data_IF_350553141574
#
_entry.id   IF_350553141574
#
_cell.length_a   1.000
_cell.length_b   1.000
_cell.length_c   1.000
_cell.angle_alpha   90.00
_cell.angle_beta   90.00
_cell.angle_gamma   90.00
#
_symmetry.space_group_name_H-M   'P 1'
#
loop_
_entity.id
_entity.type
_entity.pdbx_description
1 polymer ?
#
# COMPACT_ATOMS: atom_id res chain seq x y z
N UNK A 1 -40.00 -42.01 36.81
CA UNK A 1 -38.91 -41.03 37.96
C UNK A 1 -37.72 -40.55 36.69
N UNK A 2 -37.12 -41.30 36.44
CA UNK A 2 -36.34 -40.79 35.00
C UNK A 2 -36.77 -39.76 34.20
N UNK A 3 -37.86 -40.02 33.69
CA UNK A 3 -38.37 -38.63 32.55
C UNK A 3 -38.04 -37.40 33.30
N UNK A 4 -38.44 -37.35 34.97
CA UNK A 4 -38.52 -35.86 35.45
C UNK A 4 -37.47 -35.74 36.22
N UNK A 5 -36.67 -36.44 36.64
CA UNK A 5 -35.17 -35.97 36.54
C UNK A 5 -34.84 -35.16 35.52
N UNK A 6 -34.82 -36.25 34.26
CA UNK A 6 -34.26 -35.23 32.65
C UNK A 6 -34.83 -33.71 32.94
N UNK A 7 -36.03 -33.53 33.56
CA UNK A 7 -36.80 -31.90 32.94
C UNK A 7 -36.22 -30.84 33.99
N UNK A 8 -35.73 -31.83 35.39
CA UNK A 8 -34.81 -31.08 35.98
C UNK A 8 -33.73 -30.77 35.74
N UNK A 9 -33.14 -31.45 34.55
CA UNK A 9 -31.62 -30.87 34.13
C UNK A 9 -31.70 -29.71 32.84
N UNK A 10 -32.95 -30.05 32.28
CA UNK A 10 -32.84 -28.96 31.16
C UNK A 10 -32.61 -27.67 31.18
N UNK A 11 -33.30 -26.98 32.34
CA UNK A 11 -32.98 -25.60 32.62
C UNK A 11 -31.38 -24.96 33.19
N UNK A 12 -30.73 -26.10 33.81
CA UNK A 12 -29.33 -25.75 34.12
C UNK A 12 -28.58 -25.97 32.48
N UNK A 13 -28.59 -26.68 31.91
CA UNK A 13 -28.10 -26.57 30.58
C UNK A 13 -27.97 -24.82 29.83
N UNK A 14 -29.13 -24.57 30.15
CA UNK A 14 -30.01 -23.09 29.29
C UNK A 14 -29.07 -21.70 29.41
N UNK A 15 -28.89 -21.67 30.92
CA UNK A 15 -28.07 -20.24 31.34
C UNK A 15 -27.16 -20.17 30.98
N UNK A 16 -26.19 -21.13 30.13
CA UNK A 16 -24.26 -20.78 29.67
C UNK A 16 -24.36 -20.17 28.66
N UNK A 17 -25.26 -19.10 28.58
CA UNK A 17 -24.55 -17.90 28.39
C UNK A 17 -23.03 -17.17 27.94
N UNK A 18 -22.28 -17.76 27.69
CA UNK A 18 -20.54 -17.26 27.54
C UNK A 18 -20.66 -15.55 27.48
N UNK A 19 -20.91 -14.75 29.04
CA UNK A 19 -21.50 -13.44 28.57
C UNK A 19 -19.53 -12.98 28.33
N UNK A 20 -19.33 -12.71 26.80
CA UNK A 20 -17.74 -12.42 26.57
C UNK A 20 -18.06 -10.53 26.80
N UNK A 21 -17.45 -10.32 27.79
CA UNK A 21 -17.26 -8.69 28.14
C UNK A 21 -15.69 -8.36 26.89
N UNK A 22 -16.28 -7.98 26.16
CA UNK A 22 -15.40 -7.54 24.86
C UNK A 22 -15.23 -6.13 25.44
N UNK A 23 -13.99 -5.39 25.84
CA UNK A 23 -13.52 -4.00 26.36
C UNK A 23 -13.72 -3.49 24.59
N UNK A 24 -14.50 -2.51 24.10
CA UNK A 24 -14.75 -2.10 23.07
C UNK A 24 -13.12 -1.69 22.60
N UNK A 25 -12.52 -2.24 21.58
CA UNK A 25 -11.52 -1.51 21.06
C UNK A 25 -10.77 -0.37 20.80
N UNK A 26 -9.90 0.62 21.30
CA UNK A 26 -9.81 1.94 20.87
C UNK A 26 -9.85 2.72 19.61
N UNK A 27 -10.28 3.33 19.58
CA UNK A 27 -10.13 4.38 18.28
C UNK A 27 -9.18 4.37 17.17
N UNK A 28 -9.09 4.11 15.94
CA UNK A 28 -8.10 3.96 15.38
C UNK A 28 -7.64 5.36 14.64
N UNK A 29 -6.39 5.45 15.10
CA UNK A 29 -5.70 6.98 15.09
C UNK A 29 -3.92 6.43 14.96
N UNK A 30 -4.08 5.67 13.34
CA UNK A 30 -2.82 5.26 13.14
C UNK A 30 -2.36 6.87 11.99
N UNK A 31 -1.31 6.80 11.98
CA UNK A 31 -0.92 7.88 11.38
C UNK A 31 -0.20 7.81 10.03
N UNK A 32 -0.51 8.85 8.42
CA UNK A 32 -0.65 8.71 7.37
C UNK A 32 -0.09 9.88 7.01
N UNK A 33 0.59 10.19 6.00
CA UNK A 33 0.83 11.55 5.13
C UNK A 33 0.46 11.23 3.54
N UNK A 34 0.00 11.92 3.31
CA UNK A 34 0.07 12.15 2.34
C UNK A 34 0.84 13.18 1.41
N UNK A 35 1.94 12.35 0.68
CA UNK A 35 3.03 13.60 0.07
C UNK A 35 2.94 14.64 -1.24
N UNK A 36 3.75 15.34 -1.13
CA UNK A 36 3.53 16.18 -1.83
C UNK A 36 4.69 16.66 -2.67
N UNK A 37 4.77 17.78 -3.55
CA UNK A 37 6.31 18.47 -3.90
C UNK A 37 6.85 19.75 -2.38
N UNK A 38 5.78 19.45 -1.76
CA UNK A 38 6.15 21.02 -0.70
C UNK A 38 6.64 19.74 0.47
N UNK A 39 5.83 18.76 1.17
CA UNK A 39 6.52 17.84 2.26
C UNK A 39 7.32 17.03 1.99
N UNK A 40 7.44 16.02 0.71
CA UNK A 40 7.76 14.92 0.59
C UNK A 40 9.43 15.02 1.71
N UNK A 41 10.61 16.24 1.00
CA UNK A 41 11.61 16.24 1.18
C UNK A 41 11.77 16.16 2.86
N UNK A 42 10.74 16.58 3.61
CA UNK A 42 10.59 16.84 5.20
C UNK A 42 10.27 15.28 5.75
N UNK A 43 9.50 14.35 5.45
CA UNK A 43 9.20 12.90 5.32
C UNK A 43 9.68 12.16 4.89
N UNK A 44 10.56 12.00 3.54
CA UNK A 44 10.57 10.72 2.90
C UNK A 44 12.43 11.57 2.33
N UNK A 45 12.78 12.29 3.13
CA UNK A 45 14.03 13.02 2.10
C UNK A 45 15.46 11.95 2.60
N UNK A 46 15.32 11.28 3.40
CA UNK A 46 16.59 9.81 3.60
C UNK A 46 16.07 8.63 3.31
N UNK A 47 14.63 8.59 2.62
CA UNK A 47 14.28 7.50 2.05
C UNK A 47 15.39 7.05 0.71
N UNK A 48 15.47 6.39 0.41
CA UNK A 48 16.63 6.05 -0.63
C UNK A 48 15.66 6.17 -2.17
N UNK A 49 14.04 5.86 -2.05
CA UNK A 49 13.15 6.34 -3.40
C UNK A 49 13.23 7.91 -3.59
N UNK A 50 13.41 8.61 -2.60
CA UNK A 50 13.42 10.21 -2.94
C UNK A 50 15.06 10.50 -3.45
N UNK A 51 16.13 10.20 -2.85
CA UNK A 51 17.23 10.38 -3.28
C UNK A 51 17.83 9.84 -4.74
N UNK A 52 17.19 8.80 -4.80
CA UNK A 52 17.45 8.36 -6.35
C UNK A 52 16.34 8.21 -7.01
N UNK A 53 15.08 8.81 -6.98
CA UNK A 53 14.02 8.70 -7.93
C UNK A 53 13.15 10.42 -8.00
N UNK A 54 13.72 11.14 -6.70
CA UNK A 54 13.21 12.61 -6.94
C UNK A 54 14.14 13.64 -6.65
N UNK A 55 15.34 13.86 -6.10
CA UNK A 55 16.28 14.67 -6.34
C UNK A 55 17.18 14.38 -7.33
N UNK A 56 16.86 13.51 -7.60
CA UNK A 56 18.27 13.60 -9.41
C UNK A 56 17.37 14.55 -10.28
N UNK A 57 15.87 14.48 -10.17
CA UNK A 57 15.11 14.91 -11.15
C UNK A 57 14.27 16.69 -10.35
N UNK A 58 15.26 16.95 -9.23
CA UNK A 58 14.79 18.23 -8.43
C UNK A 58 14.80 19.22 -9.17
N UNK A 59 15.49 19.38 -10.76
CA UNK A 59 15.79 20.74 -11.32
C UNK A 59 15.34 20.60 -12.69
N UNK A 60 14.51 19.39 -12.60
CA UNK A 60 14.16 18.89 -14.18
C UNK A 60 12.23 18.84 -14.21
N UNK A 61 11.80 18.72 -15.21
CA UNK A 61 10.00 19.10 -14.54
C UNK A 61 9.60 18.06 -14.27
N UNK A 62 10.34 16.27 -14.29
CA UNK A 62 10.03 15.75 -13.01
C UNK A 62 9.29 15.75 -11.91
N UNK A 63 10.01 16.96 -10.96
CA UNK A 63 9.75 16.94 -9.77
C UNK A 63 7.92 17.72 -10.01
N UNK A 64 7.74 18.21 -10.77
CA UNK A 64 6.01 18.56 -11.67
C UNK A 64 5.02 16.90 -11.72
N UNK A 65 5.81 15.83 -10.98
CA UNK A 65 5.04 15.32 -11.62
C UNK A 65 5.16 14.07 -10.24
N UNK A 66 5.23 14.96 -9.08
CA UNK A 66 4.58 14.38 -7.67
C UNK A 66 3.38 14.70 -7.54
N UNK A 67 2.16 14.35 -7.23
CA UNK A 67 0.76 14.46 -6.52
C UNK A 67 0.55 13.73 -5.88
N UNK A 68 -0.55 14.67 -4.90
CA UNK A 68 -0.61 13.56 -3.65
C UNK A 68 -1.57 12.58 -4.02
N UNK A 69 -2.02 11.86 -3.18
CA UNK A 69 -2.87 10.92 -3.57
C UNK A 69 -4.10 10.95 -2.53
N UNK A 70 -4.88 10.18 -2.74
CA UNK A 70 -6.48 10.30 -2.64
C UNK A 70 -6.43 8.91 -1.56
N UNK A 71 -7.45 9.02 -0.48
CA UNK A 71 -7.43 8.14 0.34
C UNK A 71 -9.27 7.52 0.53
N UNK A 72 -9.97 6.40 0.91
CA UNK A 72 -10.74 6.35 1.78
C UNK A 72 -10.46 5.44 2.91
N UNK A 73 -11.02 6.00 4.23
CA UNK A 73 -11.05 5.63 5.54
C UNK A 73 -12.59 4.96 5.83
N UNK A 74 -12.51 4.09 6.74
CA UNK A 74 -13.46 3.04 7.35
C UNK A 74 -12.73 2.21 8.39
N UNK A 75 -13.07 2.72 9.25
CA UNK A 75 -12.69 2.41 10.58
C UNK A 75 -11.52 2.05 10.84
N UNK A 76 -10.94 0.97 11.07
CA UNK A 76 -9.44 0.85 11.15
C UNK A 76 -8.84 0.00 9.99
N UNK A 77 -9.43 0.72 8.41
CA UNK A 77 -9.25 0.19 7.06
C UNK A 77 -8.92 1.54 6.34
N UNK A 78 -7.69 1.52 5.49
CA UNK A 78 -7.39 2.90 4.78
C UNK A 78 -7.25 2.05 3.46
N UNK A 79 -7.92 3.02 2.56
CA UNK A 79 -7.45 2.28 0.50
C UNK A 79 -6.54 3.97 0.29
N UNK A 80 -5.56 3.88 -0.37
CA UNK A 80 -4.52 4.85 -0.73
C UNK A 80 -4.73 4.50 -2.49
N UNK A 81 -4.61 5.69 -3.01
CA UNK A 81 -5.14 5.33 -4.57
C UNK A 81 -4.58 6.71 -5.06
N UNK A 82 -4.46 6.91 -6.50
CA UNK A 82 -4.41 8.02 -7.57
C UNK A 82 -5.63 8.27 -8.10
N UNK A 83 -5.82 9.42 -8.07
CA UNK A 83 -7.35 9.54 -8.24
C UNK A 83 -7.14 10.34 -10.35
N UNK A 84 -5.89 10.27 -10.41
CA UNK A 84 -5.77 10.70 -12.24
C UNK A 84 -4.95 9.67 -12.98
N UNK A 85 -6.13 8.83 -14.08
CA UNK A 85 -5.27 7.89 -14.73
C UNK A 85 -3.90 7.91 -15.11
N UNK A 86 -3.21 7.04 -15.00
CA UNK A 86 -1.49 6.93 -15.81
C UNK A 86 -0.70 7.27 -14.95
N UNK A 87 -0.95 7.58 -13.34
CA UNK A 87 -0.07 8.01 -12.42
C UNK A 87 0.36 6.42 -11.52
N UNK A 88 1.49 6.58 -11.02
CA UNK A 88 1.94 5.40 -10.22
C UNK A 88 1.40 5.50 -8.77
N UNK A 89 1.40 5.30 -7.61
CA UNK A 89 1.11 4.99 -6.50
C UNK A 89 2.35 4.48 -5.88
N UNK A 90 3.18 4.86 -5.04
CA UNK A 90 4.33 4.87 -4.50
C UNK A 90 3.61 4.42 -3.07
N UNK A 91 3.83 3.21 -1.74
CA UNK A 91 3.83 4.21 -0.76
C UNK A 91 5.25 3.15 0.14
N UNK A 92 5.98 4.28 1.09
CA UNK A 92 6.57 4.22 1.97
C UNK A 92 6.79 4.64 3.32
N UNK A 93 7.74 4.29 3.43
CA UNK A 93 7.90 4.57 5.31
C UNK A 93 9.55 5.64 5.25
N UNK A 94 9.94 5.26 6.54
CA UNK A 94 11.43 6.51 6.27
C UNK A 94 12.56 5.50 5.55
N UNK A 95 12.59 3.98 5.26
CA UNK A 95 13.36 3.22 4.93
C UNK A 95 13.26 2.54 4.32
N UNK A 96 12.01 2.45 3.27
CA UNK A 96 11.61 1.58 2.06
C UNK A 96 10.83 2.26 0.73
N UNK A 97 10.23 1.69 0.26
CA UNK A 97 9.30 2.65 -0.50
C UNK A 97 8.74 0.77 -1.40
N UNK A 98 7.28 1.14 -2.02
CA UNK A 98 6.87 0.20 -2.20
C UNK A 98 6.10 0.58 -3.50
N UNK A 99 6.23 0.19 -4.69
CA UNK A 99 5.47 0.82 -5.93
C UNK A 99 4.02 -0.16 -6.31
N UNK A 100 3.17 0.34 -6.64
CA UNK A 100 1.57 -0.47 -6.30
C UNK A 100 1.25 -0.21 -8.09
N UNK A 101 2.16 0.77 -8.93
CA UNK A 101 1.51 1.09 -9.76
C UNK A 101 0.24 1.66 -9.89
N UNK A 102 -0.65 1.19 -10.50
CA UNK A 102 -2.00 1.80 -10.82
C UNK A 102 -3.05 1.39 -9.93
N UNK A 103 -2.42 0.43 -9.19
CA UNK A 103 -3.70 -0.29 -7.96
C UNK A 103 -3.63 0.57 -6.91
N UNK A 104 -4.23 0.43 -5.74
CA UNK A 104 -4.57 1.06 -4.10
C UNK A 104 -3.29 0.04 -3.33
N UNK A 105 -3.41 0.99 -2.27
CA UNK A 105 -2.36 -0.18 -1.28
C UNK A 105 -3.84 0.12 -0.01
N UNK A 106 -4.18 -0.99 0.24
CA UNK A 106 -4.90 -1.29 1.72
C UNK A 106 -3.91 -1.66 2.78
N UNK A 107 -4.40 -0.83 3.73
CA UNK A 107 -3.74 -0.81 5.04
C UNK A 107 -4.87 -1.20 6.29
N UNK A 108 -4.46 -1.91 7.28
CA UNK A 108 -5.40 -2.11 8.77
C UNK A 108 -4.31 -1.38 9.81
N UNK A 109 -5.08 -0.90 10.11
CA UNK A 109 -4.48 -0.15 11.18
C UNK A 109 -4.69 -0.78 12.57
N UNK A 110 -3.91 -1.84 13.40
CA UNK A 110 -4.46 -2.25 14.72
C UNK A 110 -4.52 -1.33 15.84
N UNK A 111 -5.99 -0.98 16.43
CA UNK A 111 -6.52 -0.32 17.20
C UNK A 111 -5.49 -0.41 18.75
N UNK A 112 -5.16 -1.56 19.20
CA UNK A 112 -4.21 -1.18 20.40
C UNK A 112 -2.80 -0.80 20.34
N UNK A 113 -1.86 -1.11 19.12
CA UNK A 113 -0.48 -0.52 18.75
C UNK A 113 -0.48 0.99 18.12
N UNK A 114 -1.64 0.99 17.39
CA UNK A 114 -1.68 2.16 16.48
C UNK A 114 -0.75 1.76 15.14
N UNK A 115 -0.60 1.39 14.87
CA UNK A 115 0.56 0.70 13.93
C UNK A 115 -0.21 0.17 12.25
N UNK A 116 0.17 0.64 11.12
CA UNK A 116 -0.09 0.05 10.11
C UNK A 116 -0.09 -1.24 9.80
N UNK A 117 -0.87 -2.05 9.28
CA UNK A 117 -0.68 -3.75 8.44
C UNK A 117 -0.59 -3.42 6.84
N UNK A 118 0.43 -3.36 6.04
CA UNK A 118 -0.01 -3.15 4.94
C UNK A 118 0.75 -4.63 4.14
N UNK A 119 -0.08 -5.04 3.10
CA UNK A 119 0.31 -6.16 2.13
C UNK A 119 1.21 -5.44 1.35
N UNK A 120 2.39 -6.08 1.45
CA UNK A 120 3.49 -6.01 -0.02
C UNK A 120 3.65 -6.82 -1.13
N UNK A 121 2.54 -7.48 -1.13
CA UNK A 121 2.46 -8.84 -2.01
C UNK A 121 3.10 -9.80 -1.73
N UNK A 122 3.83 -10.08 -0.91
CA UNK A 122 3.36 -11.30 0.04
C UNK A 122 3.31 -11.33 1.26
N UNK A 123 3.57 -10.66 2.40
CA UNK A 123 2.79 -11.03 3.12
C UNK A 123 2.41 -9.36 4.08
N UNK A 124 1.57 -9.49 5.17
CA UNK A 124 1.63 -8.10 6.01
C UNK A 124 1.86 -8.00 6.70
N UNK A 125 3.20 -7.21 6.38
CA UNK A 125 3.96 -6.24 7.21
C UNK A 125 3.72 -4.70 8.22
N UNK A 126 3.85 -4.80 9.35
CA UNK A 126 3.78 -3.70 10.34
C UNK A 126 4.43 -1.97 10.46
N UNK A 127 4.02 -1.25 10.28
CA UNK A 127 4.58 -0.11 9.90
C UNK A 127 3.91 0.77 10.94
N UNK A 128 5.12 1.72 11.73
CA UNK A 128 4.94 2.84 12.36
C UNK A 128 3.81 4.09 11.74
N UNK A 129 3.62 4.26 10.63
CA UNK A 129 3.61 5.32 9.69
C UNK A 129 3.55 5.06 8.54
N UNK A 130 2.91 5.87 7.97
CA UNK A 130 2.69 5.47 6.54
C UNK A 130 2.82 6.74 5.70
N UNK A 131 3.60 7.45 4.44
CA UNK A 131 3.92 8.28 3.17
C UNK A 131 3.39 7.87 1.87
N UNK A 132 2.71 8.23 1.55
CA UNK A 132 2.14 7.96 -0.12
C UNK A 132 2.29 9.41 -1.01
N UNK A 133 2.68 8.57 -2.35
CA UNK A 133 2.82 10.11 -3.23
C UNK A 133 2.43 9.14 -4.65
N UNK A 134 2.06 9.74 -5.47
CA UNK A 134 1.45 9.20 -6.96
C UNK A 134 2.19 10.31 -7.72
N UNK A 135 3.28 9.34 -8.92
CA UNK A 135 4.37 9.60 -9.60
C UNK A 135 3.57 9.15 -10.83
N UNK A 136 4.08 10.58 -11.94
CA UNK A 136 3.81 10.06 -13.58
C UNK A 136 4.96 9.96 -13.83
N UNK A 137 5.31 8.69 -14.43
CA UNK A 137 6.18 8.21 -15.52
C UNK A 137 6.30 8.08 -16.89
N UNK A 138 4.48 8.82 -17.50
CA UNK A 138 4.81 8.73 -18.77
C UNK A 138 5.77 9.81 -19.34
N UNK A 139 6.01 11.15 -18.45
CA UNK A 139 7.31 11.99 -19.25
C UNK A 139 8.36 11.34 -18.93
N UNK A 140 8.88 10.23 -18.97
CA UNK A 140 9.92 9.68 -19.10
C UNK A 140 10.11 9.08 -20.03
N UNK A 141 9.46 9.24 -21.30
CA UNK A 141 9.33 8.12 -22.47
C UNK A 141 9.75 9.49 -23.74
N UNK A 142 9.80 10.71 -23.43
CA UNK A 142 10.03 11.40 -24.40
C UNK A 142 11.86 11.91 -24.75
N UNK A 143 12.44 11.24 -23.55
CA UNK A 143 14.08 10.65 -24.85
C UNK A 143 14.33 9.80 -25.37
N UNK A 144 14.20 10.18 -26.66
CA UNK A 144 13.83 8.82 -27.64
C UNK A 144 14.87 7.99 -27.92
N UNK A 145 14.34 6.73 -27.68
CA UNK A 145 15.13 5.49 -28.00
C UNK A 145 15.64 5.68 -29.24
N UNK A 146 17.43 5.19 -29.14
CA UNK A 146 17.63 4.78 -30.99
C UNK A 146 16.47 3.99 -31.74
N UNK A 147 17.03 3.81 -32.70
CA UNK A 147 15.87 3.37 -33.92
C UNK A 147 15.78 1.83 -33.60
N UNK A 148 14.46 1.55 -33.20
CA UNK A 148 14.95 -0.44 -32.62
C UNK A 148 14.34 -1.24 -34.56
N UNK A 149 14.90 -2.33 -34.97
CA UNK A 149 14.37 -2.79 -36.20
C UNK A 149 13.27 -3.61 -35.37
N UNK A 150 12.59 -4.15 -36.64
CA UNK A 150 11.04 -4.99 -36.32
C UNK A 150 10.66 -6.28 -34.98
N UNK A 151 10.23 -5.80 -33.96
CA UNK A 151 9.68 -7.23 -33.29
C UNK A 151 8.70 -8.19 -33.81
N UNK A 152 8.94 -9.22 -33.40
CA UNK A 152 8.17 -10.64 -33.48
C UNK A 152 7.40 -11.28 -31.97
N UNK A 153 5.65 -11.48 -32.11
CA UNK A 153 4.99 -11.09 -31.23
C UNK A 153 5.02 -11.91 -29.52
N UNK A 154 4.64 -11.27 -28.53
CA UNK A 154 4.66 -12.06 -27.53
C UNK A 154 3.33 -12.93 -27.31
N UNK A 155 3.59 -13.78 -26.02
CA UNK A 155 2.69 -14.86 -25.65
C UNK A 155 2.20 -13.98 -24.58
N UNK A 156 1.02 -13.97 -24.15
CA UNK A 156 -0.42 -13.54 -23.24
C UNK A 156 -0.27 -14.58 -21.62
N UNK A 157 -0.79 -14.05 -20.62
CA UNK A 157 -1.71 -13.97 -19.46
C UNK A 157 -0.85 -14.64 -18.42
N UNK A 158 -1.59 -14.29 -17.20
CA UNK A 158 -1.63 -14.41 -15.99
C UNK A 158 -1.18 -13.17 -15.00
N UNK A 159 -1.56 -12.66 -14.15
CA UNK A 159 -1.50 -11.11 -13.56
C UNK A 159 -0.60 -11.42 -12.41
N UNK A 160 0.48 -11.29 -12.15
CA UNK A 160 1.12 -11.66 -11.07
C UNK A 160 1.07 -10.68 -9.60
N UNK A 161 1.22 -11.14 -8.51
CA UNK A 161 0.57 -10.40 -7.52
C UNK A 161 1.71 -9.12 -7.31
N UNK A 162 1.30 -7.65 -6.19
CA UNK A 162 1.67 -6.71 -5.95
C UNK A 162 3.52 -7.36 -5.65
N UNK A 163 4.50 -7.12 -6.22
CA UNK A 163 5.84 -7.31 -5.88
C UNK A 163 6.86 -6.67 -4.74
N UNK A 164 7.26 -7.07 -3.65
CA UNK A 164 8.22 -6.45 -3.02
C UNK A 164 9.06 -6.50 -4.06
N UNK A 165 9.30 -5.17 -4.71
CA UNK A 165 11.24 -4.78 -5.14
C UNK A 165 12.30 -4.40 -4.02
N UNK A 166 12.95 -4.79 -4.03
CA UNK A 166 14.28 -4.24 -3.92
C UNK A 166 14.39 -3.14 -4.48
N UNK A 167 14.94 -2.12 -4.47
CA UNK A 167 14.89 -0.94 -5.49
C UNK A 167 15.28 -1.05 -6.50
N UNK A 168 16.36 -2.05 -6.50
CA UNK A 168 17.26 -2.32 -7.95
C UNK A 168 16.62 -3.04 -9.35
N UNK A 169 15.70 -3.58 -8.41
CA UNK A 169 14.77 -4.61 -9.40
C UNK A 169 13.22 -3.77 -10.31
N UNK A 170 13.35 -2.59 -9.21
CA UNK A 170 11.51 -2.10 -9.70
C UNK A 170 12.19 -1.73 -11.06
N UNK A 171 12.96 -1.01 -11.47
CA UNK A 171 13.39 0.04 -12.39
C UNK A 171 13.58 -1.39 -13.25
N UNK A 172 14.50 -1.91 -13.27
CA UNK A 172 14.89 -2.79 -14.22
C UNK A 172 14.17 -3.97 -14.90
N UNK A 173 12.79 -4.29 -13.92
CA UNK A 173 12.04 -5.22 -14.03
C UNK A 173 11.02 -4.44 -14.95
N UNK A 174 10.51 -2.91 -14.61
CA UNK A 174 9.74 -2.18 -15.41
C UNK A 174 10.28 -2.14 -17.26
N UNK A 175 11.53 -1.90 -16.70
CA UNK A 175 12.51 -1.68 -18.21
C UNK A 175 12.04 -2.92 -19.36
N UNK A 176 12.63 -4.24 -18.23
CA UNK A 176 12.27 -5.84 -18.99
C UNK A 176 11.18 -6.17 -19.44
N UNK A 177 9.98 -5.41 -19.25
CA UNK A 177 8.87 -5.33 -20.15
C UNK A 177 8.39 -4.84 -21.28
N UNK A 178 9.09 -4.10 -21.39
CA UNK A 178 9.42 -3.32 -22.70
C UNK A 178 10.70 -3.70 -23.74
N UNK A 179 11.13 -4.82 -23.63
CA UNK A 179 12.55 -5.93 -24.01
C UNK A 179 12.22 -7.20 -24.15
#
# INVERSE_FOLDING_TARGET
>A
MLLFLLYLLLPVLAQSCLVIRYTEPPKCECQWIPLNRENIESFAGENPFYTENVTVYKNYQLYSLLFPPVSTQDDCSLSIYCDIEGLSLVVMTKTFAILFGAYSADALCNPYTQKWQVDNGAELVTYDELYAVCLDYRLRTTVTPPPATPELPAPTTGTPPPEIIPFRSAVNKFLSWFW
#
